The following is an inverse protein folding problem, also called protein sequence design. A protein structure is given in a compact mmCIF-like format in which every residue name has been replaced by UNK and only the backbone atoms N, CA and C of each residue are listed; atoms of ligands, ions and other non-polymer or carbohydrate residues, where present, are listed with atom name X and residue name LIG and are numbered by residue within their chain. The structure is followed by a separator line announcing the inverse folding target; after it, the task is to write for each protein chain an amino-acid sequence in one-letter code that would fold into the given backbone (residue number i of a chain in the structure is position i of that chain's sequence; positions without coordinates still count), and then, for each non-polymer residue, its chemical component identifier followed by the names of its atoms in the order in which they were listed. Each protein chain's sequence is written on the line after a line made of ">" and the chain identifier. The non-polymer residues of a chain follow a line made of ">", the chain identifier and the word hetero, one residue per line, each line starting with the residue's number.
data_IF_676961224215
#
_entry.id   IF_676961224215
#
_cell.length_a   1.000
_cell.length_b   1.000
_cell.length_c   1.000
_cell.angle_alpha   90.00
_cell.angle_beta   90.00
_cell.angle_gamma   90.00
#
_symmetry.space_group_name_H-M   'P 1'
#
loop_
_entity.id
_entity.type
_entity.pdbx_description
1 polymer ?
#
# COMPACT_ATOMS: atom_id res chain seq x y z
N UNK A 1 -3.33 -14.33 34.05
CA UNK A 1 -3.27 -13.76 32.63
C UNK A 1 -4.73 -13.94 32.18
N UNK A 2 -5.26 -12.78 31.79
CA UNK A 2 -6.41 -13.03 31.28
C UNK A 2 -6.61 -13.18 29.71
N UNK A 3 -6.88 -14.24 29.14
CA UNK A 3 -6.89 -15.35 27.88
C UNK A 3 -8.41 -15.46 27.31
N UNK A 4 -8.63 -15.31 26.38
CA UNK A 4 -9.84 -15.20 25.64
C UNK A 4 -9.62 -15.63 24.04
N UNK A 5 -10.50 -16.67 23.79
CA UNK A 5 -10.88 -17.02 22.33
C UNK A 5 -11.68 -16.10 21.76
N UNK A 6 -11.51 -15.98 20.25
CA UNK A 6 -12.02 -15.78 19.59
C UNK A 6 -12.73 -16.52 18.48
N UNK A 7 -13.94 -17.01 18.29
CA UNK A 7 -14.78 -17.51 17.65
C UNK A 7 -15.24 -17.06 16.40
N UNK A 8 -14.92 -16.58 15.20
CA UNK A 8 -15.70 -15.82 14.42
C UNK A 8 -16.34 -16.26 12.97
N UNK A 9 -15.78 -17.29 12.79
CA UNK A 9 -16.89 -18.09 10.75
C UNK A 9 -16.24 -19.50 11.45
N UNK A 10 -17.62 -19.83 10.12
CA UNK A 10 -17.42 -21.31 10.56
C UNK A 10 -16.60 -21.72 9.01
N UNK A 11 -15.53 -22.34 8.78
CA UNK A 11 -14.93 -22.92 7.79
C UNK A 11 -15.95 -23.72 6.52
N UNK A 12 -16.80 -24.45 7.61
CA UNK A 12 -17.74 -24.94 6.83
C UNK A 12 -18.86 -24.28 6.15
N UNK A 13 -19.13 -23.36 6.68
CA UNK A 13 -20.09 -22.36 5.73
C UNK A 13 -19.80 -21.43 4.69
N UNK A 14 -20.33 -21.73 3.41
CA UNK A 14 -20.29 -20.81 2.52
C UNK A 14 -19.79 -19.21 2.65
N UNK A 15 -21.28 -18.78 3.35
CA UNK A 15 -20.85 -17.37 3.85
C UNK A 15 -19.96 -16.44 4.48
N UNK A 16 -19.91 -17.71 5.88
CA UNK A 16 -18.84 -17.18 6.21
C UNK A 16 -17.19 -17.22 5.68
N UNK A 17 -17.32 -17.97 5.06
CA UNK A 17 -16.22 -17.99 3.95
C UNK A 17 -15.86 -17.24 3.05
N UNK A 18 -17.07 -16.75 2.34
CA UNK A 18 -16.62 -15.48 1.35
C UNK A 18 -16.01 -14.21 2.26
N UNK A 19 -17.05 -13.96 3.60
CA UNK A 19 -16.38 -12.77 4.30
C UNK A 19 -14.92 -13.30 4.56
N UNK A 20 -14.99 -14.41 5.21
CA UNK A 20 -13.37 -15.11 5.85
C UNK A 20 -11.72 -14.79 4.84
N UNK A 21 -12.37 -14.94 3.69
CA UNK A 21 -11.72 -14.48 2.49
C UNK A 21 -11.27 -13.35 1.70
N UNK A 22 -12.67 -12.55 2.17
CA UNK A 22 -12.46 -10.96 1.63
C UNK A 22 -11.58 -10.51 2.91
N UNK A 23 -10.05 -9.83 2.19
CA UNK A 23 -8.94 -9.16 2.70
C UNK A 23 -9.55 -7.89 3.19
N UNK A 24 -10.66 -7.01 3.04
CA UNK A 24 -11.14 -6.00 3.55
C UNK A 24 -11.93 -6.37 4.97
N UNK A 25 -12.69 -7.35 4.92
CA UNK A 25 -13.19 -8.17 5.94
C UNK A 25 -12.34 -8.26 7.02
N UNK A 26 -11.30 -8.92 6.49
CA UNK A 26 -9.87 -9.47 7.65
C UNK A 26 -9.55 -8.16 9.03
N UNK A 27 -8.98 -7.12 7.51
CA UNK A 27 -8.47 -6.10 7.81
C UNK A 27 -9.53 -5.16 9.49
N UNK A 28 -10.71 -5.09 8.90
CA UNK A 28 -12.04 -4.86 10.17
C UNK A 28 -12.03 -5.81 10.73
N UNK A 29 -11.61 -7.14 10.97
CA UNK A 29 -12.16 -7.93 11.89
C UNK A 29 -10.70 -7.39 12.71
N UNK A 30 -9.64 -7.73 12.02
CA UNK A 30 -8.14 -7.11 13.04
C UNK A 30 -7.82 -5.78 13.66
N UNK A 31 -8.49 -4.57 13.02
CA UNK A 31 -8.27 -2.99 13.17
C UNK A 31 -9.69 -3.43 15.08
N UNK A 32 -10.80 -3.90 14.66
CA UNK A 32 -11.78 -4.27 15.95
C UNK A 32 -11.11 -4.77 17.37
N UNK A 33 -10.58 -6.03 16.59
CA UNK A 33 -9.77 -6.48 17.96
C UNK A 33 -8.74 -5.57 18.56
N UNK A 34 -7.82 -4.87 17.65
CA UNK A 34 -6.61 -3.94 18.45
C UNK A 34 -7.50 -2.98 18.81
N UNK A 35 -8.74 -2.21 18.17
CA UNK A 35 -8.88 -1.03 19.27
C UNK A 35 -9.66 -1.59 20.61
N UNK A 36 -10.33 -2.75 21.09
CA UNK A 36 -10.66 -3.87 21.83
C UNK A 36 -9.64 -3.90 23.33
N UNK A 37 -8.40 -4.36 22.31
CA UNK A 37 -7.10 -4.46 23.56
C UNK A 37 -6.46 -3.48 23.95
N UNK A 38 -6.50 -1.70 23.12
CA UNK A 38 -6.28 -0.65 23.31
C UNK A 38 -7.18 -0.44 24.72
N UNK A 39 -8.67 -0.14 24.18
CA UNK A 39 -9.41 -0.01 25.47
C UNK A 39 -9.11 -0.34 26.51
N UNK A 40 -9.27 -2.28 26.80
CA UNK A 40 -9.05 -2.74 27.84
C UNK A 40 -7.88 -2.38 28.64
N UNK A 41 -6.71 -2.07 28.16
CA UNK A 41 -5.63 -1.83 28.45
C UNK A 41 -5.76 -0.46 29.56
N UNK A 42 -6.47 0.26 28.84
CA UNK A 42 -6.52 2.15 29.31
C UNK A 42 -7.51 1.36 30.55
N UNK A 43 -8.92 0.45 30.93
CA UNK A 43 -9.19 0.62 31.51
C UNK A 43 -8.67 0.16 32.65
N UNK A 44 -7.73 -1.02 32.57
CA UNK A 44 -7.40 -2.13 33.35
C UNK A 44 -6.34 -1.20 34.31
N UNK A 45 -5.33 -0.52 33.44
CA UNK A 45 -4.42 0.91 33.81
C UNK A 45 -4.57 2.03 34.13
N UNK A 46 -6.51 1.93 34.12
CA UNK A 46 -6.55 3.64 34.51
C UNK A 46 -6.41 4.72 33.67
N UNK A 47 -5.86 4.50 32.98
CA UNK A 47 -5.25 5.52 31.61
C UNK A 47 -6.54 6.22 30.76
N UNK A 48 -6.51 7.16 30.50
CA UNK A 48 -7.18 8.02 29.84
C UNK A 48 -7.22 7.22 28.48
N UNK A 49 -8.72 7.49 27.67
CA UNK A 49 -9.29 7.00 26.60
C UNK A 49 -7.85 6.82 25.31
N UNK A 50 -7.57 5.85 25.18
CA UNK A 50 -6.93 5.68 23.69
C UNK A 50 -7.19 6.35 22.66
N UNK A 51 -5.88 6.84 21.73
CA UNK A 51 -5.94 7.64 20.76
C UNK A 51 -5.55 6.28 19.36
N UNK A 52 -6.36 6.14 18.78
CA UNK A 52 -6.03 5.33 17.86
C UNK A 52 -5.29 5.29 16.48
N UNK A 53 -4.31 4.78 16.00
CA UNK A 53 -3.61 4.84 15.12
C UNK A 53 -4.13 5.16 13.74
N UNK A 54 -3.82 5.85 12.95
CA UNK A 54 -4.30 6.34 11.24
C UNK A 54 -4.63 5.53 10.59
N UNK A 55 -5.28 5.47 9.57
CA UNK A 55 -5.26 4.49 8.36
C UNK A 55 -4.36 4.95 7.35
N UNK A 56 -3.60 3.83 6.14
CA UNK A 56 -2.97 4.38 5.55
C UNK A 56 -3.87 5.33 4.73
N UNK A 57 -2.75 6.47 3.64
CA UNK A 57 -2.99 7.24 2.53
C UNK A 57 -3.65 6.51 1.88
N UNK A 58 -4.67 7.60 1.15
CA UNK A 58 -5.07 6.84 -0.05
C UNK A 58 -4.55 7.59 -1.33
N UNK A 59 -4.94 7.50 -2.45
CA UNK A 59 -4.29 8.15 -3.97
C UNK A 59 -2.91 8.97 -3.81
N UNK A 60 -2.10 8.29 -3.42
CA UNK A 60 -0.69 8.53 -3.03
C UNK A 60 -0.18 8.65 -4.98
N UNK A 61 0.16 10.18 -5.04
CA UNK A 61 0.41 10.66 -6.71
C UNK A 61 1.99 10.86 -6.38
N UNK A 62 2.89 10.63 -7.02
CA UNK A 62 3.75 11.03 -7.59
C UNK A 62 4.30 11.80 -8.97
N UNK A 63 4.08 13.69 -9.05
CA UNK A 63 4.45 13.99 -10.08
C UNK A 63 5.77 14.41 -10.76
N UNK A 64 6.59 14.04 -11.59
CA UNK A 64 7.45 14.96 -12.25
C UNK A 64 7.63 16.37 -13.00
N UNK A 65 7.91 17.12 -12.62
CA UNK A 65 8.46 18.61 -12.74
C UNK A 65 9.46 18.87 -13.49
N UNK A 66 9.61 18.22 -14.87
CA UNK A 66 11.14 18.67 -15.81
C UNK A 66 11.71 20.28 -15.74
N UNK A 67 10.66 20.88 -15.98
CA UNK A 67 11.18 22.48 -15.57
C UNK A 67 11.94 22.83 -14.57
N UNK A 68 11.26 22.28 -13.40
CA UNK A 68 11.49 23.15 -11.79
C UNK A 68 13.01 21.77 -11.13
N UNK A 69 12.76 20.59 -11.66
CA UNK A 69 13.49 19.76 -11.04
C UNK A 69 12.88 19.43 -9.95
N UNK A 70 11.44 18.74 -9.72
CA UNK A 70 10.87 19.14 -8.91
C UNK A 70 10.14 17.47 -8.89
N UNK A 71 10.15 17.14 -7.92
CA UNK A 71 8.85 15.86 -7.67
C UNK A 71 7.43 16.77 -6.53
N UNK A 72 6.28 16.11 -7.42
CA UNK A 72 5.32 16.89 -6.75
C UNK A 72 4.61 15.29 -6.15
N UNK A 73 4.91 15.46 -4.07
CA UNK A 73 3.91 14.11 -3.88
C UNK A 73 2.77 14.80 -3.65
N UNK A 74 1.65 14.07 -3.38
CA UNK A 74 0.00 14.36 -2.94
C UNK A 74 -0.22 12.99 -2.77
N UNK A 75 -1.83 13.46 -1.72
CA UNK A 75 -2.03 11.96 -1.33
C UNK A 75 -3.51 12.61 -0.09
N UNK A 76 -4.41 11.86 0.08
CA UNK A 76 -5.48 11.41 0.51
C UNK A 76 -5.48 11.71 2.10
N UNK A 77 -5.89 11.97 2.96
CA UNK A 77 -5.70 11.13 4.33
C UNK A 77 -7.29 10.52 4.18
N UNK A 78 -7.13 8.82 4.96
CA UNK A 78 -7.97 8.36 4.82
C UNK A 78 -8.93 7.94 6.51
N UNK A 79 -10.22 8.94 6.31
CA UNK A 79 -11.07 8.66 7.17
C UNK A 79 -11.60 7.17 8.31
N UNK A 80 -11.43 7.15 9.75
CA UNK A 80 -12.04 5.85 10.24
C UNK A 80 -13.40 6.12 10.88
N UNK A 81 -14.20 5.79 9.84
CA UNK A 81 -15.45 6.63 10.13
C UNK A 81 -16.13 6.12 11.34
N UNK A 82 -15.79 4.91 11.86
CA UNK A 82 -15.70 4.17 13.30
C UNK A 82 -15.05 5.06 14.38
N UNK A 83 -13.89 5.52 13.87
CA UNK A 83 -12.87 5.94 15.23
C UNK A 83 -12.22 6.96 15.23
N UNK A 84 -13.34 8.42 15.40
CA UNK A 84 -12.67 9.59 15.30
C UNK A 84 -11.28 9.86 15.91
N UNK A 85 -10.92 9.08 16.97
CA UNK A 85 -9.47 9.15 16.91
C UNK A 85 -8.23 9.52 16.33
N UNK A 86 -8.35 8.63 15.17
CA UNK A 86 -7.81 7.79 14.36
C UNK A 86 -7.42 8.93 13.06
N UNK A 87 -7.31 10.09 13.56
CA UNK A 87 -7.01 11.35 12.76
C UNK A 87 -5.92 11.58 12.38
N UNK A 88 -5.08 11.69 10.93
CA UNK A 88 -3.73 12.02 11.09
C UNK A 88 -3.05 13.87 11.66
N UNK A 89 -2.45 13.73 12.17
CA UNK A 89 -1.60 14.85 12.88
C UNK A 89 -0.30 15.01 11.57
N UNK A 90 -0.14 14.66 11.17
CA UNK A 90 1.30 14.17 10.80
C UNK A 90 1.71 13.29 9.46
N UNK A 91 2.58 13.53 9.22
CA UNK A 91 3.03 12.20 7.85
C UNK A 91 4.53 11.50 7.80
N UNK A 92 4.90 10.82 7.71
CA UNK A 92 6.32 10.45 7.17
C UNK A 92 6.63 10.09 6.03
N UNK A 93 7.11 10.74 5.07
CA UNK A 93 7.79 10.48 3.91
C UNK A 93 8.88 9.65 3.27
N UNK A 94 8.84 8.47 3.23
CA UNK A 94 10.08 7.66 2.73
C UNK A 94 10.57 8.08 1.67
N UNK A 95 11.54 8.16 1.34
CA UNK A 95 12.16 7.89 -0.15
C UNK A 95 13.38 6.66 -0.77
N UNK A 96 13.91 6.19 -1.83
CA UNK A 96 14.42 5.75 -2.06
C UNK A 96 14.62 6.03 -3.29
N UNK A 97 16.35 5.78 -3.64
CA UNK A 97 16.58 6.71 -5.03
C UNK A 97 17.42 5.33 -5.53
N UNK A 98 16.83 5.13 -7.00
CA UNK A 98 17.28 3.57 -7.36
C UNK A 98 17.13 2.57 -6.79
N UNK A 99 18.18 1.92 -6.62
CA UNK A 99 18.23 0.33 -5.85
C UNK A 99 18.81 0.46 -4.52
N UNK A 100 19.22 1.78 -4.06
CA UNK A 100 19.07 2.39 -2.85
C UNK A 100 18.58 1.73 -1.46
N UNK A 101 18.70 2.00 -0.21
CA UNK A 101 17.76 1.31 0.51
C UNK A 101 16.86 2.46 0.74
N UNK A 102 15.76 2.11 1.65
CA UNK A 102 15.06 3.54 2.15
C UNK A 102 15.97 4.26 3.16
N UNK A 103 15.33 5.81 3.18
CA UNK A 103 16.09 6.63 4.19
C UNK A 103 14.81 6.62 5.14
N UNK A 104 15.56 7.38 6.38
CA UNK A 104 15.11 7.42 7.62
C UNK A 104 13.67 8.25 7.79
N UNK A 105 12.80 8.76 6.78
CA UNK A 105 12.09 9.38 6.15
C UNK A 105 11.61 10.95 6.54
N UNK A 106 11.16 11.71 6.19
CA UNK A 106 10.85 13.36 6.26
C UNK A 106 9.23 13.31 7.08
N UNK A 107 9.68 13.79 7.87
CA UNK A 107 8.02 14.38 8.60
C UNK A 107 7.39 15.44 8.15
N UNK A 108 6.03 16.01 7.59
CA UNK A 108 5.76 17.02 7.38
C UNK A 108 3.88 16.95 7.93
N UNK A 109 3.52 18.00 7.88
CA UNK A 109 1.97 18.55 8.49
C UNK A 109 1.42 18.56 7.53
N UNK A 110 1.40 18.39 5.98
CA UNK A 110 0.85 18.47 4.76
C UNK A 110 0.59 17.24 4.02
N UNK A 111 -0.52 17.20 3.47
CA UNK A 111 -0.90 15.93 2.30
C UNK A 111 -0.52 16.43 0.90
N UNK A 112 0.48 17.57 0.85
CA UNK A 112 1.12 17.47 -0.53
C UNK A 112 2.87 18.75 -0.57
N UNK A 113 3.50 18.38 -1.18
CA UNK A 113 4.86 18.36 -0.77
C UNK A 113 6.13 18.34 -1.89
N UNK A 114 6.50 19.64 -2.10
CA UNK A 114 7.42 19.02 -3.61
C UNK A 114 8.68 18.82 -2.66
N UNK A 115 9.21 17.97 -3.47
CA UNK A 115 10.75 17.06 -3.55
C UNK A 115 11.85 17.73 -4.31
N UNK A 116 12.79 18.28 -4.02
CA UNK A 116 13.99 18.52 -5.24
C UNK A 116 14.99 17.01 -5.54
N UNK A 117 14.46 17.01 -6.89
CA UNK A 117 14.80 15.76 -7.18
C UNK A 117 16.53 16.29 -8.54
N UNK A 118 17.15 14.90 -8.62
CA UNK A 118 18.42 14.89 -9.84
C UNK A 118 17.50 14.23 -10.98
N UNK A 119 17.66 15.43 -12.00
CA UNK A 119 17.60 14.34 -12.85
C UNK A 119 18.35 13.35 -13.25
N UNK A 120 17.26 12.41 -14.03
CA UNK A 120 17.83 10.95 -14.09
C UNK A 120 18.09 9.92 -13.52
N UNK A 121 17.59 10.25 -11.96
CA UNK A 121 17.18 9.42 -10.60
C UNK A 121 16.01 8.88 -10.60
N UNK A 122 15.43 7.64 -10.51
CA UNK A 122 14.21 6.89 -9.89
C UNK A 122 13.74 7.10 -8.66
N UNK A 123 13.30 8.41 -8.44
CA UNK A 123 12.58 8.10 -6.82
C UNK A 123 11.76 7.23 -6.67
N UNK A 124 11.79 6.55 -5.75
CA UNK A 124 10.16 5.64 -5.01
C UNK A 124 9.75 6.59 -3.93
N UNK A 125 8.66 6.71 -3.65
CA UNK A 125 7.96 7.11 -1.99
C UNK A 125 7.16 5.94 -1.55
N UNK A 126 7.24 6.01 -0.21
CA UNK A 126 5.75 5.45 0.71
C UNK A 126 5.60 6.64 1.79
N UNK A 127 4.17 6.82 1.74
CA UNK A 127 4.19 7.51 2.88
C UNK A 127 3.08 6.78 4.07
N UNK A 128 3.29 7.11 5.17
CA UNK A 128 2.76 6.64 6.53
C UNK A 128 1.94 7.99 7.29
N UNK A 129 0.81 7.90 7.68
CA UNK A 129 0.17 8.64 8.29
C UNK A 129 0.59 8.47 10.01
N UNK A 130 0.49 9.50 10.69
CA UNK A 130 0.94 9.53 12.27
C UNK A 130 -0.20 10.34 12.65
N UNK A 131 -0.06 10.31 13.90
CA UNK A 131 -1.12 10.69 15.38
C UNK A 131 -0.35 10.29 16.99
N UNK A 132 -1.28 10.06 17.76
CA UNK A 132 -0.61 10.40 18.93
C UNK A 132 -0.91 8.75 19.38
N UNK A 133 -1.47 8.06 18.55
CA UNK A 133 -1.96 6.70 18.85
C UNK A 133 -0.88 5.68 17.74
N UNK A 134 -0.15 6.30 16.95
CA UNK A 134 0.82 5.90 16.43
C UNK A 134 1.16 6.15 14.98
N UNK A 135 1.49 5.11 14.56
CA UNK A 135 2.42 4.94 13.05
C UNK A 135 0.57 4.26 11.92
N UNK A 136 0.43 4.83 10.75
CA UNK A 136 -0.29 4.02 10.22
C UNK A 136 0.42 2.95 9.42
N UNK A 137 -0.14 1.53 8.70
CA UNK A 137 1.35 0.92 7.88
C UNK A 137 1.16 1.66 6.68
N UNK A 138 2.48 1.15 5.47
CA UNK A 138 2.84 2.29 4.91
C UNK A 138 1.77 2.17 3.62
N UNK A 139 1.83 3.30 2.62
CA UNK A 139 0.91 3.56 1.97
C UNK A 139 1.75 1.93 0.71
N UNK A 140 1.07 1.90 -0.51
CA UNK A 140 1.43 1.07 -2.02
C UNK A 140 2.78 2.27 -2.17
N UNK A 141 3.37 2.09 -3.43
CA UNK A 141 4.71 2.37 -3.71
C UNK A 141 4.55 3.28 -4.95
N UNK A 142 5.16 4.78 -5.23
CA UNK A 142 4.76 5.43 -6.43
C UNK A 142 6.11 5.54 -6.49
N UNK A 143 6.25 6.10 -8.09
CA UNK A 143 7.67 6.24 -8.64
C UNK A 143 7.49 7.91 -9.23
N UNK A 144 8.45 8.56 -9.35
CA UNK A 144 9.01 9.71 -10.78
C UNK A 144 9.91 9.65 -10.62
N UNK A 145 10.19 10.28 -12.39
CA UNK A 145 11.81 10.41 -12.33
C UNK A 145 11.78 12.14 -12.88
N UNK A 146 12.64 12.58 -12.69
CA UNK A 146 12.64 13.85 -13.46
C UNK A 146 13.43 14.02 -14.57
N UNK A 147 13.66 14.16 -15.98
CA UNK A 147 14.26 13.88 -17.10
C UNK A 147 15.36 14.76 -17.05
N UNK A 148 16.50 14.51 -17.57
CA UNK A 148 17.30 15.47 -18.03
C UNK A 148 17.16 16.72 -19.26
N UNK A 149 16.25 16.44 -20.33
CA UNK A 149 15.76 17.56 -21.26
C UNK A 149 14.10 17.60 -20.72
N UNK A 150 14.20 19.46 -21.08
CA UNK A 150 12.51 19.80 -20.83
C UNK A 150 11.38 19.08 -21.58
N UNK A 151 12.56 18.71 -22.33
CA UNK A 151 11.16 18.53 -24.17
C UNK A 151 11.01 16.84 -24.25
N UNK A 152 12.02 15.83 -22.94
CA UNK A 152 11.61 14.25 -22.50
C UNK A 152 10.27 13.68 -22.73
N UNK A 153 9.57 12.91 -23.14
CA UNK A 153 8.20 12.23 -23.30
C UNK A 153 8.08 11.74 -21.55
N UNK A 154 6.85 12.30 -21.31
CA UNK A 154 6.51 12.00 -20.55
C UNK A 154 5.46 10.89 -20.61
N UNK A 155 5.71 10.37 -18.97
CA UNK A 155 4.80 8.61 -19.23
C UNK A 155 4.47 9.12 -18.06
N UNK A 156 2.95 8.70 -17.64
CA UNK A 156 1.99 8.15 -16.41
C UNK A 156 1.77 7.06 -16.50
N UNK A 157 2.35 5.95 -15.06
CA UNK A 157 2.07 4.78 -14.40
C UNK A 157 0.78 5.05 -13.15
N UNK A 158 -0.08 3.99 -13.72
CA UNK A 158 -1.69 4.14 -12.89
C UNK A 158 -1.50 2.79 -12.63
N UNK A 159 -1.24 2.95 -11.22
CA UNK A 159 -1.97 1.47 -10.98
C UNK A 159 -3.51 1.65 -10.25
N UNK A 160 -4.01 1.59 -10.62
CA UNK A 160 -5.62 0.94 -10.49
C UNK A 160 -6.05 -0.22 -9.81
N UNK A 161 -5.62 -1.02 -9.64
CA UNK A 161 -5.41 -2.69 -9.06
C UNK A 161 -5.46 -3.04 -7.52
N UNK A 162 -6.26 -3.46 -6.53
CA UNK A 162 -5.87 -3.81 -5.13
C UNK A 162 -4.84 -4.62 -5.39
N UNK A 163 -3.91 -4.91 -4.98
CA UNK A 163 -2.77 -5.96 -4.57
C UNK A 163 -3.28 -6.91 -3.95
N UNK A 164 -4.03 -6.95 -2.55
CA UNK A 164 -4.60 -8.20 -1.83
C UNK A 164 -5.99 -8.50 -2.90
N UNK A 165 -6.04 -9.55 -3.17
CA UNK A 165 -7.65 -10.31 -3.71
C UNK A 165 -8.04 -11.78 -2.85
N UNK A 166 -9.07 -11.23 -2.76
CA UNK A 166 -10.04 -13.02 -1.88
C UNK A 166 -9.84 -13.95 -3.35
N UNK A 167 -9.72 -15.16 -2.65
CA UNK A 167 -9.92 -16.35 -3.34
C UNK A 167 -11.53 -16.30 -4.40
N UNK A 168 -11.31 -16.97 -5.54
CA UNK A 168 -12.35 -16.77 -6.34
C UNK A 168 -12.58 -17.74 -5.59
N UNK A 169 -14.42 -17.33 -6.08
CA UNK A 169 -16.12 -17.81 -5.07
C UNK A 169 -16.45 -18.92 -6.32
N UNK A 170 -16.84 -20.28 -5.98
CA UNK A 170 -17.43 -20.71 -7.23
C UNK A 170 -18.74 -21.00 -6.67
N UNK A 171 -20.04 -20.29 -7.20
CA UNK A 171 -21.44 -20.82 -6.94
C UNK A 171 -22.30 -21.25 -8.06
N UNK A 172 -22.26 -22.29 -8.21
CA UNK A 172 -23.36 -23.08 -9.28
C UNK A 172 -24.02 -23.74 -8.66
N UNK A 173 -25.13 -24.50 -9.66
CA UNK A 173 -26.23 -25.46 -9.49
C UNK A 173 -25.82 -26.32 -8.73
N UNK A 174 -24.73 -27.09 -8.74
CA UNK A 174 -23.98 -28.07 -8.10
C UNK A 174 -22.75 -28.20 -6.90
N UNK A 175 -22.09 -27.05 -6.93
CA UNK A 175 -20.91 -27.25 -6.19
C UNK A 175 -20.83 -25.26 -5.77
N UNK A 176 -20.91 -25.24 -4.45
CA UNK A 176 -20.62 -23.72 -3.69
C UNK A 176 -19.26 -23.96 -3.15
N UNK A 177 -18.50 -23.38 -3.13
CA UNK A 177 -16.99 -22.94 -2.15
C UNK A 177 -16.02 -22.22 -3.03
N UNK A 178 -14.49 -23.00 -3.18
CA UNK A 178 -13.23 -21.86 -3.50
C UNK A 178 -12.22 -22.84 -4.05
N UNK A 179 -11.62 -22.85 -5.59
CA UNK A 179 -10.88 -24.00 -6.04
C UNK A 179 -9.61 -23.04 -6.01
N UNK A 180 -9.09 -23.27 -4.74
CA UNK A 180 -7.62 -22.85 -4.31
C UNK A 180 -6.72 -23.41 -5.40
N UNK A 181 -6.94 -24.37 -6.57
CA UNK A 181 -5.86 -24.69 -7.42
C UNK A 181 -6.16 -24.06 -8.92
N UNK A 182 -6.84 -23.47 -8.91
CA UNK A 182 -7.15 -22.29 -10.58
C UNK A 182 -6.87 -20.69 -9.66
N UNK A 183 -7.49 -20.40 -8.57
CA UNK A 183 -7.54 -19.07 -8.23
C UNK A 183 -7.33 -18.88 -6.21
N UNK A 184 -6.18 -19.13 -5.58
CA UNK A 184 -6.20 -18.87 -4.69
C UNK A 184 -6.25 -17.52 -3.95
N UNK A 185 -6.45 -16.47 -4.67
CA UNK A 185 -6.20 -14.90 -4.13
C UNK A 185 -4.81 -14.85 -4.06
N UNK A 186 -5.17 -13.79 -3.34
CA UNK A 186 -3.67 -12.86 -2.81
C UNK A 186 -4.09 -12.34 -1.58
N UNK A 187 -3.05 -13.36 -0.79
CA UNK A 187 -3.80 -13.22 0.69
C UNK A 187 -3.19 -12.57 1.75
N UNK A 188 -1.67 -11.74 0.94
CA UNK A 188 -0.64 -11.67 1.90
C UNK A 188 -0.13 -10.22 1.59
N UNK A 189 0.02 -9.25 2.81
CA UNK A 189 0.14 -8.08 2.50
C UNK A 189 2.34 -7.54 2.66
N UNK A 190 2.50 -8.74 2.26
CA UNK A 190 4.05 -8.34 2.80
C UNK A 190 4.71 -9.20 0.90
N UNK A 191 5.80 -8.00 0.85
CA UNK A 191 6.54 -8.35 -0.46
C UNK A 191 7.49 -9.21 -0.76
N UNK A 192 6.81 -10.57 -0.49
CA UNK A 192 7.47 -11.58 -0.51
C UNK A 192 6.90 -12.59 -1.44
N UNK A 193 7.36 -13.34 -2.31
CA UNK A 193 6.59 -14.68 -3.22
C UNK A 193 5.49 -15.47 -2.69
N UNK A 194 4.53 -15.14 -3.00
CA UNK A 194 3.18 -15.91 -2.52
C UNK A 194 3.88 -17.25 -3.46
N UNK A 195 3.83 -19.04 -2.75
CA UNK A 195 4.12 -19.82 -3.59
C UNK A 195 2.40 -20.81 -3.37
N UNK A 196 2.04 -21.14 -4.44
CA UNK A 196 1.43 -22.26 -5.22
C UNK A 196 1.59 -23.40 -4.72
N UNK A 197 0.14 -24.01 -4.38
CA UNK A 197 0.86 -25.54 -3.81
C UNK A 197 1.27 -26.60 -3.96
N UNK A 198 2.12 -26.56 -5.24
CA UNK A 198 3.36 -26.89 -5.79
C UNK A 198 4.85 -25.90 -5.56
N UNK A 199 4.71 -25.29 -4.95
CA UNK A 199 6.01 -24.67 -4.66
C UNK A 199 6.11 -23.42 -5.94
N UNK A 200 5.63 -23.07 -6.89
CA UNK A 200 5.51 -21.86 -8.09
C UNK A 200 5.74 -20.93 -7.48
N UNK A 201 6.07 -19.74 -7.42
CA UNK A 201 5.94 -18.85 -7.40
C UNK A 201 4.55 -17.60 -8.30
N UNK A 202 3.32 -17.21 -7.04
CA UNK A 202 2.66 -16.56 -7.25
C UNK A 202 2.97 -15.09 -7.87
N UNK A 203 2.89 -14.12 -8.96
CA UNK A 203 3.22 -12.78 -8.94
C UNK A 203 2.21 -12.19 -8.37
N UNK A 204 2.00 -10.95 -7.68
CA UNK A 204 1.22 -10.04 -7.55
C UNK A 204 0.77 -9.42 -6.10
N UNK A 205 2.05 -10.03 -5.33
CA UNK A 205 1.78 -9.62 -3.70
C UNK A 205 3.33 -8.24 -3.31
N UNK A 206 3.42 -7.45 -4.18
CA UNK A 206 4.74 -6.40 -3.99
C UNK A 206 3.88 -5.03 -3.86
N UNK A 207 4.74 -4.09 -3.03
CA UNK A 207 4.06 -2.69 -2.88
C UNK A 207 4.58 -2.02 -4.34
N UNK A 208 5.47 -2.48 -5.09
CA UNK A 208 6.73 -1.49 -5.61
C UNK A 208 6.12 -2.06 -7.45
N UNK A 209 5.02 -1.83 -7.99
CA UNK A 209 4.45 -1.92 -9.00
C UNK A 209 5.12 -0.97 -10.00
N UNK A 210 4.70 0.53 -9.47
CA UNK A 210 4.69 1.43 -10.57
C UNK A 210 6.46 1.57 -10.81
N UNK A 211 7.13 1.09 -9.60
CA UNK A 211 8.59 0.96 -9.58
C UNK A 211 9.65 -0.06 -10.91
N UNK A 212 8.49 -0.98 -10.83
CA UNK A 212 9.44 -1.81 -11.57
C UNK A 212 8.95 -1.88 -13.03
N UNK A 213 7.67 -1.66 -13.43
CA UNK A 213 7.00 -0.68 -14.74
C UNK A 213 7.83 0.15 -15.33
N UNK A 214 8.30 1.60 -14.69
CA UNK A 214 9.24 2.18 -14.39
C UNK A 214 10.52 1.91 -14.94
N UNK A 215 11.44 0.77 -14.60
CA UNK A 215 12.65 0.53 -14.60
C UNK A 215 12.77 0.04 -15.84
N UNK A 216 11.15 -1.15 -16.61
CA UNK A 216 11.26 -1.53 -17.52
C UNK A 216 11.12 -0.78 -18.86
N UNK A 217 10.39 0.74 -18.56
CA UNK A 217 10.61 1.84 -19.15
C UNK A 217 11.62 2.22 -19.66
N UNK A 218 12.45 2.12 -19.01
CA UNK A 218 13.61 2.84 -19.02
C UNK A 218 14.90 1.78 -19.61
N UNK A 219 14.63 0.62 -19.51
CA UNK A 219 15.69 -0.23 -20.12
C UNK A 219 15.02 -0.73 -21.52
N UNK A 220 13.59 -0.52 -21.88
CA UNK A 220 13.26 -0.74 -23.55
C UNK A 220 14.27 -0.41 -24.59
N UNK A 221 15.17 -0.36 -24.31
CA UNK A 221 15.68 -0.61 -25.75
C UNK A 221 16.59 -1.43 -25.91
N UNK A 222 16.70 -2.51 -27.04
CA UNK A 222 17.31 -3.89 -27.07
C UNK A 222 18.73 -3.45 -26.90
N UNK A 223 19.28 -2.44 -26.91
CA UNK A 223 20.53 -2.30 -26.98
C UNK A 223 21.59 -1.62 -26.10
N UNK A 224 20.57 -1.67 -24.61
CA UNK A 224 21.11 -1.60 -23.57
C UNK A 224 22.17 -0.46 -22.77
N UNK A 225 22.36 0.52 -24.07
CA UNK A 225 23.93 1.09 -24.15
C UNK A 225 22.99 2.61 -23.93
N UNK A 226 21.75 2.96 -23.87
CA UNK A 226 21.75 4.28 -23.73
C UNK A 226 20.11 3.86 -22.70
N UNK A 227 19.60 4.60 -21.61
CA UNK A 227 18.75 5.03 -21.02
C UNK A 227 17.72 5.83 -21.72
N UNK A 228 16.56 5.19 -21.90
CA UNK A 228 15.60 6.33 -22.15
C UNK A 228 15.72 7.91 -21.16
N UNK A 229 15.37 8.98 -22.15
CA UNK A 229 15.43 10.06 -20.73
C UNK A 229 13.79 10.54 -21.18
N UNK A 230 13.23 9.50 -20.36
CA UNK A 230 11.97 9.91 -20.06
C UNK A 230 11.03 10.65 -18.46
N UNK A 231 10.22 11.64 -18.43
CA UNK A 231 9.78 11.78 -17.54
C UNK A 231 8.88 10.95 -17.03
N UNK A 232 8.62 10.15 -15.40
CA UNK A 232 8.30 9.34 -15.47
C UNK A 232 7.10 9.62 -13.81
N UNK A 233 6.25 9.75 -14.06
CA UNK A 233 5.37 10.23 -12.94
C UNK A 233 4.25 9.01 -12.96
N UNK A 234 3.71 8.75 -11.39
CA UNK A 234 3.17 7.26 -11.28
C UNK A 234 1.98 7.81 -9.96
N UNK A 235 0.72 7.46 -9.67
CA UNK A 235 -0.16 7.16 -9.08
C UNK A 235 -0.65 6.13 -8.87
N UNK A 236 -1.23 6.11 -7.27
CA UNK A 236 -2.60 4.82 -7.26
C UNK A 236 -3.63 5.11 -7.51
N UNK A 237 -4.33 4.61 -7.57
CA UNK A 237 -6.06 4.90 -7.38
C UNK A 237 -6.70 3.57 -6.64
N UNK A 238 -7.11 4.52 -5.07
CA UNK A 238 -7.89 4.02 -4.33
C UNK A 238 -9.49 3.47 -4.82
N UNK A 239 -9.95 2.43 -4.80
CA UNK A 239 -10.62 2.08 -4.89
C UNK A 239 -11.76 2.71 -3.94
#
# INVERSE_FOLDING_TARGET
>A
VPSMILELLSHQNYADMLVAHDPYCKFILSRAIYKTILEYNAQIHQRPAPCVQPLPVQNLAAVANAKDKQITLSWTPQEDPLEPTATPTSYIIYIKQNDRGWDNGIVVNTNRVNINATPGILYRFRVVAVNDGGSSLKSEEVCARVPYSKNATEVMIVNGFERLAAAQALDTDSVRGFDMTKDPGVAYMQNTSVYDLNGMPMAGNTFNYPAMHASDLLLADQDHSARRDLAISSCMVSA
#
